data_IF_590999699004
#
_entry.id   IF_590999699004
#
_cell.length_a   1.000
_cell.length_b   1.000
_cell.length_c   1.000
_cell.angle_alpha   90.00
_cell.angle_beta   90.00
_cell.angle_gamma   90.00
#
_symmetry.space_group_name_H-M   'P 1'
#
loop_
_entity.id
_entity.type
_entity.pdbx_description
1 polymer ?
#
# COMPACT_ATOMS: atom_id res chain seq x y z
N UNK A 1 -13.81 6.68 5.16
CA UNK A 1 -14.47 5.39 4.68
C UNK A 1 -15.63 6.06 3.67
N UNK A 2 -16.78 6.79 3.92
CA UNK A 2 -18.40 6.68 3.16
C UNK A 2 -18.19 6.87 1.89
N UNK A 3 -17.02 7.64 1.36
CA UNK A 3 -16.89 8.03 0.62
C UNK A 3 -16.11 6.88 -0.21
N UNK A 4 -15.03 6.41 -0.28
CA UNK A 4 -15.20 4.94 -0.23
C UNK A 4 -15.81 3.63 -1.00
N UNK A 5 -16.69 3.39 0.05
CA UNK A 5 -17.68 2.64 0.09
C UNK A 5 -18.99 3.42 -1.04
N UNK A 6 -19.01 4.46 -0.91
CA UNK A 6 -20.52 4.64 -1.74
C UNK A 6 -19.53 4.76 -3.42
N UNK A 7 -18.06 4.92 -3.66
CA UNK A 7 -17.45 4.79 -5.14
C UNK A 7 -17.51 3.12 -5.25
N UNK A 8 -16.48 2.45 -4.19
CA UNK A 8 -16.76 1.04 -4.42
C UNK A 8 -18.01 0.56 -5.33
N UNK A 9 -19.00 0.77 -4.46
CA UNK A 9 -20.32 0.09 -4.57
C UNK A 9 -20.67 0.71 -6.29
N UNK A 10 -20.70 1.46 -6.55
CA UNK A 10 -20.90 2.62 -8.26
C UNK A 10 -20.07 1.95 -9.11
N UNK A 11 -18.66 1.53 -9.04
CA UNK A 11 -18.24 0.65 -10.19
C UNK A 11 -18.58 -0.32 -10.29
N UNK A 12 -18.59 -1.01 -11.68
CA UNK A 12 -18.72 -2.18 -12.12
C UNK A 12 -17.60 -3.03 -12.69
N UNK A 13 -17.55 -4.40 -12.17
CA UNK A 13 -16.57 -5.44 -12.38
C UNK A 13 -15.83 -4.88 -11.15
N UNK A 14 -15.77 -4.71 -10.28
CA UNK A 14 -15.25 -4.30 -8.94
C UNK A 14 -15.85 -5.32 -7.53
N UNK A 15 -14.88 -5.93 -6.81
CA UNK A 15 -15.46 -6.79 -5.54
C UNK A 15 -14.44 -6.19 -4.55
N UNK A 16 -14.88 -5.63 -3.50
CA UNK A 16 -14.05 -5.40 -2.32
C UNK A 16 -14.51 -6.43 -1.16
N UNK A 17 -13.39 -6.21 -0.67
CA UNK A 17 -13.09 -7.10 0.82
C UNK A 17 -12.80 -5.75 1.76
N UNK A 18 -13.13 -5.24 2.80
CA UNK A 18 -13.16 -4.25 4.01
C UNK A 18 -12.35 -5.47 4.97
N UNK A 19 -11.05 -5.41 5.08
CA UNK A 19 -10.38 -5.93 6.50
C UNK A 19 -10.83 -5.24 7.69
N UNK A 20 -10.85 -6.18 8.76
CA UNK A 20 -11.24 -5.31 9.88
C UNK A 20 -11.05 -5.94 11.50
N UNK A 21 -10.71 -5.08 12.21
CA UNK A 21 -10.25 -5.98 13.36
C UNK A 21 -11.38 -6.10 14.44
N UNK A 22 -12.44 -5.42 14.36
CA UNK A 22 -13.54 -5.72 15.26
C UNK A 22 -14.24 -4.82 15.27
N UNK A 23 -15.03 -4.20 13.98
CA UNK A 23 -16.07 -3.70 13.64
C UNK A 23 -17.67 -4.55 14.05
N UNK A 24 -18.50 -4.04 14.43
CA UNK A 24 -20.28 -4.68 15.40
C UNK A 24 -20.69 -5.34 14.07
N UNK A 25 -21.33 -6.54 14.64
CA UNK A 25 -21.65 -7.27 13.92
C UNK A 25 -23.45 -6.88 13.27
N UNK A 26 -24.22 -5.57 13.68
CA UNK A 26 -25.09 -5.08 13.18
C UNK A 26 -23.91 -4.01 12.36
N UNK A 27 -23.15 -3.48 11.82
CA UNK A 27 -22.76 -2.48 10.89
C UNK A 27 -22.14 -3.63 9.51
N UNK A 28 -21.55 -4.74 10.02
CA UNK A 28 -21.02 -5.32 8.79
C UNK A 28 -22.33 -6.28 8.27
N UNK A 29 -23.80 -6.73 9.30
CA UNK A 29 -24.76 -6.75 8.62
C UNK A 29 -25.28 -5.71 7.86
N UNK A 30 -25.66 -4.50 7.88
CA UNK A 30 -25.95 -3.32 7.32
C UNK A 30 -25.32 -2.55 5.74
N UNK A 31 -24.07 -3.06 6.13
CA UNK A 31 -22.85 -2.65 5.04
C UNK A 31 -22.45 -3.65 4.10
N UNK A 32 -22.82 -4.67 4.11
CA UNK A 32 -22.54 -6.43 3.70
C UNK A 32 -23.22 -5.79 2.38
N UNK A 33 -22.90 -6.31 0.71
CA UNK A 33 -23.56 -6.39 -0.21
C UNK A 33 -22.84 -7.63 -1.23
N UNK A 34 -23.14 -7.63 -2.40
CA UNK A 34 -23.08 -8.18 -3.33
C UNK A 34 -21.47 -8.16 -3.98
N UNK A 35 -21.38 -7.02 -3.80
CA UNK A 35 -20.02 -6.44 -4.11
C UNK A 35 -18.84 -6.08 -2.93
N UNK A 36 -19.55 -5.63 -1.41
CA UNK A 36 -18.34 -5.33 -0.84
C UNK A 36 -18.62 -6.70 0.33
N UNK A 37 -17.54 -6.99 1.08
CA UNK A 37 -17.59 -7.73 1.88
C UNK A 37 -16.64 -7.68 3.09
N UNK A 38 -16.87 -7.69 4.50
CA UNK A 38 -16.13 -7.29 5.90
C UNK A 38 -15.54 -8.86 6.32
N UNK A 39 -13.98 -8.86 6.00
CA UNK A 39 -13.35 -9.65 6.55
C UNK A 39 -12.29 -9.59 7.67
N UNK A 40 -12.91 -10.20 8.91
CA UNK A 40 -11.97 -10.10 10.20
C UNK A 40 -10.70 -10.44 9.82
N UNK A 41 -9.47 -9.72 10.44
CA UNK A 41 -8.53 -10.41 10.76
C UNK A 41 -8.05 -10.01 12.27
N UNK A 42 -7.86 -11.35 12.83
CA UNK A 42 -7.63 -11.13 14.11
C UNK A 42 -5.74 -10.34 13.98
N UNK A 43 -5.52 -9.03 14.80
CA UNK A 43 -4.48 -8.40 15.36
C UNK A 43 -3.34 -9.59 16.34
N UNK A 44 -3.85 -10.24 17.20
CA UNK A 44 -3.48 -10.44 18.08
C UNK A 44 -2.24 -11.79 17.77
N UNK A 45 -2.57 -12.40 16.62
CA UNK A 45 -1.48 -13.01 16.11
C UNK A 45 -0.22 -12.82 15.62
N UNK A 46 -0.30 -11.08 15.14
CA UNK A 46 1.15 -10.83 15.12
C UNK A 46 1.78 -10.24 16.24
N UNK A 47 3.29 -9.48 16.26
CA UNK A 47 3.97 -8.62 17.21
C UNK A 47 3.11 -7.60 17.56
N UNK A 48 2.77 -7.47 18.92
CA UNK A 48 1.95 -6.83 19.24
C UNK A 48 2.92 -5.02 18.95
N UNK A 49 3.66 -4.88 18.93
CA UNK A 49 4.68 -3.93 18.34
C UNK A 49 4.10 -3.30 16.84
N UNK A 50 3.61 -3.74 16.46
CA UNK A 50 3.50 -3.70 15.07
C UNK A 50 2.38 -3.08 14.75
N UNK A 51 2.98 -1.52 14.56
CA UNK A 51 1.62 -0.57 13.92
C UNK A 51 0.62 -1.00 13.12
N UNK A 52 -0.55 -1.16 12.96
CA UNK A 52 -1.69 -1.40 11.85
C UNK A 52 -1.12 -1.01 10.88
N UNK A 53 -0.75 -0.21 10.07
CA UNK A 53 -0.06 0.15 9.04
C UNK A 53 1.03 -0.94 8.36
N UNK A 54 1.39 -1.62 9.69
CA UNK A 54 2.31 -2.85 9.35
C UNK A 54 2.04 -4.28 9.19
N UNK A 55 0.75 -4.19 10.00
CA UNK A 55 0.60 -5.54 10.16
C UNK A 55 -0.40 -6.06 9.12
N UNK A 56 -1.12 -4.69 8.47
CA UNK A 56 -1.63 -4.68 6.97
C UNK A 56 -1.40 -5.91 6.27
N UNK A 57 0.42 -5.80 6.42
CA UNK A 57 0.27 -6.33 5.00
C UNK A 57 0.38 -8.09 5.23
N UNK A 58 0.57 -8.21 6.30
CA UNK A 58 0.18 -9.78 6.65
C UNK A 58 -0.64 -10.04 6.25
N UNK A 59 -2.20 -9.40 6.80
CA UNK A 59 -3.70 -9.84 6.49
C UNK A 59 -4.02 -9.65 4.66
N UNK A 60 -3.41 -8.91 4.53
CA UNK A 60 -3.18 -8.32 2.80
C UNK A 60 -2.81 -10.26 1.91
N UNK A 61 -1.37 -10.69 2.56
CA UNK A 61 -0.71 -12.02 2.43
C UNK A 61 -1.58 -12.94 2.52
N UNK A 62 -2.47 -13.06 3.83
CA UNK A 62 -3.21 -14.31 3.90
C UNK A 62 -4.55 -14.51 3.11
N UNK A 63 -5.22 -12.98 2.60
CA UNK A 63 -6.35 -12.70 2.04
C UNK A 63 -5.57 -12.92 0.38
N UNK A 64 -4.31 -13.37 -0.26
CA UNK A 64 -4.48 -13.84 -1.55
C UNK A 64 -3.90 -14.88 -1.10
N UNK A 65 -3.22 -15.41 -0.26
CA UNK A 65 -3.19 -16.65 -0.59
C UNK A 65 -4.57 -17.58 0.16
N UNK A 66 -5.62 -16.77 0.51
CA UNK A 66 -6.65 -18.06 0.87
C UNK A 66 -7.75 -17.71 -0.44
N UNK A 67 -7.48 -16.67 -1.43
CA UNK A 67 -8.27 -16.51 -2.92
C UNK A 67 -7.48 -16.75 -4.15
N UNK A 68 -6.59 -18.01 -4.40
CA UNK A 68 -5.79 -18.38 -5.17
C UNK A 68 -6.36 -18.18 -6.61
N UNK A 69 -7.65 -17.89 -6.73
CA UNK A 69 -8.60 -17.48 -7.90
C UNK A 69 -8.63 -16.51 -8.21
N UNK A 70 -8.03 -14.99 -7.44
CA UNK A 70 -7.75 -14.18 -7.87
C UNK A 70 -7.03 -13.48 -9.00
N UNK A 71 -6.92 -12.80 -10.04
CA UNK A 71 -6.30 -13.00 -11.32
C UNK A 71 -5.35 -11.28 -10.80
N UNK A 72 -6.32 -10.47 -10.10
CA UNK A 72 -5.74 -8.91 -10.29
C UNK A 72 -6.52 -8.40 -9.07
N UNK A 73 -5.42 -7.61 -8.01
CA UNK A 73 -5.51 -7.41 -6.47
C UNK A 73 -5.37 -5.69 -6.39
N UNK A 74 -5.90 -4.88 -5.94
CA UNK A 74 -5.77 -3.76 -5.73
C UNK A 74 -6.03 -3.66 -4.29
N UNK A 75 -5.03 -3.22 -3.11
CA UNK A 75 -5.10 -2.77 -1.63
C UNK A 75 -5.36 -0.93 -2.10
N UNK A 76 -5.64 -0.78 -0.89
CA UNK A 76 -5.97 0.76 -1.12
C UNK A 76 -6.35 1.29 0.95
N UNK A 77 -6.04 2.55 0.93
CA UNK A 77 -6.20 3.55 2.22
C UNK A 77 -7.16 3.40 1.70
N UNK A 78 -8.81 3.03 3.27
CA UNK A 78 -9.84 3.70 3.02
C UNK A 78 -10.40 4.78 3.25
N UNK A 79 -9.39 5.57 3.74
CA UNK A 79 -9.61 6.93 4.23
C UNK A 79 -10.01 8.01 3.53
N UNK A 80 -9.03 8.00 2.48
CA UNK A 80 -8.66 9.18 1.65
C UNK A 80 -8.39 8.92 0.06
N UNK A 81 -8.63 7.40 -0.36
CA UNK A 81 -8.78 6.72 -1.57
C UNK A 81 -10.19 6.28 -1.84
N UNK A 82 -10.54 7.05 -3.18
CA UNK A 82 -11.83 6.58 -3.98
C UNK A 82 -11.63 6.08 -5.07
N UNK A 83 -12.79 5.05 -5.51
CA UNK A 83 -12.68 4.25 -6.82
C UNK A 83 -13.39 4.95 -7.85
N UNK A 84 -12.64 5.13 -9.09
CA UNK A 84 -13.42 5.57 -9.80
C UNK A 84 -13.97 5.21 -10.99
N UNK A 85 -12.82 4.20 -11.53
CA UNK A 85 -12.97 2.78 -12.52
C UNK A 85 -12.42 1.78 -12.44
N UNK A 86 -12.62 0.89 -12.98
CA UNK A 86 -12.17 -0.76 -13.07
C UNK A 86 -10.94 -0.72 -13.42
N UNK A 87 -10.06 -1.71 -12.70
CA UNK A 87 -8.34 -0.99 -12.67
C UNK A 87 -8.10 -2.98 -13.75
N UNK A 88 -9.01 -3.41 -14.06
CA UNK A 88 -8.28 -4.82 -14.45
C UNK A 88 -8.32 -5.51 -15.81
N UNK A 89 -9.54 -4.19 -16.57
CA UNK A 89 -8.59 -4.26 -18.01
C UNK A 89 -7.79 -3.81 -18.43
N UNK A 90 -7.14 -3.14 -17.92
CA UNK A 90 -5.97 -2.70 -18.26
C UNK A 90 -4.52 -3.51 -17.54
N UNK A 91 -4.84 -3.83 -16.09
CA UNK A 91 -4.00 -4.71 -15.39
C UNK A 91 -3.58 -6.07 -16.02
N UNK A 92 -4.95 -6.90 -16.74
CA UNK A 92 -4.72 -8.07 -17.47
C UNK A 92 -3.70 -8.03 -18.54
N UNK A 93 -3.30 -6.82 -19.02
CA UNK A 93 -2.63 -6.26 -20.37
C UNK A 93 -1.49 -6.48 -19.67
N UNK A 94 -1.21 -6.03 -18.72
CA UNK A 94 -0.13 -5.83 -18.22
C UNK A 94 0.65 -6.65 -16.53
N UNK A 95 0.74 -8.03 -16.50
CA UNK A 95 0.71 -8.47 -15.73
C UNK A 95 1.62 -8.72 -15.11
N UNK A 96 2.57 -8.59 -15.62
CA UNK A 96 4.09 -7.81 -15.50
C UNK A 96 4.37 -7.10 -14.29
N UNK A 97 3.56 -5.68 -14.12
CA UNK A 97 3.16 -4.63 -13.64
C UNK A 97 2.82 -4.79 -12.00
N UNK A 98 3.70 -3.73 -11.15
CA UNK A 98 3.14 -3.42 -10.30
C UNK A 98 2.22 -2.13 -10.37
N UNK A 99 1.04 -2.17 -10.06
CA UNK A 99 0.94 -0.08 -9.51
C UNK A 99 0.69 -0.19 -8.30
N UNK A 100 1.19 1.22 -8.72
CA UNK A 100 1.79 1.80 -7.03
C UNK A 100 1.32 3.25 -6.63
N UNK A 101 0.65 3.56 -6.38
CA UNK A 101 0.86 5.38 -5.09
C UNK A 101 2.11 6.12 -5.60
N UNK A 102 2.00 7.27 -6.08
CA UNK A 102 3.35 7.43 -5.69
C UNK A 102 2.79 9.49 -5.27
N UNK A 103 3.19 9.97 -4.28
CA UNK A 103 3.55 11.56 -4.22
C UNK A 103 3.94 12.41 -5.30
N UNK A 104 3.63 13.91 -4.76
CA UNK A 104 4.50 15.08 -5.56
C UNK A 104 5.59 15.36 -5.28
N UNK A 105 6.61 14.97 -4.29
CA UNK A 105 7.46 15.00 -3.41
C UNK A 105 8.75 14.08 -3.42
N UNK A 106 9.73 14.15 -4.21
CA UNK A 106 10.94 13.58 -4.13
C UNK A 106 11.00 13.03 -2.61
N UNK A 107 11.57 12.11 -2.70
CA UNK A 107 12.28 10.66 -1.21
C UNK A 107 13.70 11.50 -1.05
N UNK A 108 14.58 11.77 -1.69
CA UNK A 108 15.91 12.42 -1.13
C UNK A 108 15.26 13.78 -0.30
N UNK A 109 16.00 13.81 0.70
CA UNK A 109 15.59 14.97 1.43
C UNK A 109 14.30 15.58 2.30
N UNK A 110 13.94 14.29 2.01
CA UNK A 110 12.01 14.46 2.57
C UNK A 110 12.35 14.03 4.07
N UNK A 111 11.67 15.33 4.82
CA UNK A 111 12.15 14.86 6.37
C UNK A 111 11.54 13.95 6.94
N UNK A 112 10.24 13.82 6.93
CA UNK A 112 9.50 12.40 7.36
C UNK A 112 10.08 11.19 6.87
N UNK A 113 10.29 11.32 5.80
CA UNK A 113 10.95 9.93 5.18
C UNK A 113 12.61 9.58 5.99
N UNK A 114 13.56 11.05 5.83
CA UNK A 114 14.80 10.59 6.71
C UNK A 114 14.47 10.24 7.88
N UNK A 115 13.40 10.60 8.73
CA UNK A 115 13.22 10.00 10.08
C UNK A 115 12.94 8.35 10.27
N UNK A 116 12.18 8.24 9.19
CA UNK A 116 11.60 7.15 9.10
C UNK A 116 12.83 6.01 8.85
N UNK A 117 13.53 6.49 7.56
CA UNK A 117 14.90 5.53 7.68
C UNK A 117 15.74 5.58 8.51
N UNK A 118 15.84 6.27 9.19
CA UNK A 118 16.67 6.47 10.81
C UNK A 118 16.20 5.54 11.78
N UNK A 119 14.63 5.44 11.70
CA UNK A 119 14.20 3.93 12.53
C UNK A 119 14.52 2.77 11.83
N UNK A 120 14.75 2.42 10.41
CA UNK A 120 15.09 1.37 10.08
C UNK A 120 16.61 1.19 10.40
N UNK A 121 17.55 2.04 10.30
CA UNK A 121 18.95 1.87 10.06
C UNK A 121 19.77 1.30 9.44
N UNK A 122 20.98 0.85 9.28
CA UNK A 122 21.75 0.02 8.91
C UNK A 122 21.72 0.34 7.24
N UNK A 123 21.14 -0.75 6.53
CA UNK A 123 21.59 -0.72 5.18
C UNK A 123 20.72 0.18 4.62
N UNK A 124 19.14 0.26 4.73
CA UNK A 124 18.43 1.06 4.52
C UNK A 124 18.22 2.79 5.09
N UNK A 125 18.99 2.86 5.74
CA UNK A 125 19.64 4.31 6.23
C UNK A 125 20.80 4.80 5.13
N UNK A 126 21.47 3.83 5.12
CA UNK A 126 23.18 3.78 4.13
C UNK A 126 22.51 4.61 2.93
N UNK A 127 21.47 3.77 2.22
CA UNK A 127 21.05 3.61 1.01
C UNK A 127 20.24 5.04 1.26
N UNK A 128 19.39 5.17 1.61
CA UNK A 128 18.47 6.83 1.45
C UNK A 128 19.78 7.64 1.25
N UNK A 129 20.28 7.91 2.35
CA UNK A 129 21.32 9.02 2.77
C UNK A 129 22.32 9.14 1.00
N UNK A 130 22.71 7.73 0.41
CA UNK A 130 23.49 7.64 -0.84
C UNK A 130 22.84 8.43 -2.18
N UNK A 131 21.51 8.25 -1.56
CA UNK A 131 20.47 8.78 -2.88
C UNK A 131 20.67 10.10 -2.80
N UNK A 132 21.18 10.71 -4.42
CA UNK A 132 21.30 12.28 -4.86
C UNK A 132 19.96 12.67 -5.47
N UNK A 133 19.93 13.88 -4.76
CA UNK A 133 18.53 14.46 -5.25
C UNK A 133 18.72 15.14 -6.68
N UNK A 134 19.64 15.08 -7.09
CA UNK A 134 20.03 15.50 -8.60
C UNK A 134 20.34 14.35 -9.27
N UNK A 135 20.06 14.24 -10.13
CA UNK A 135 18.93 13.18 -11.54
C UNK A 135 17.68 13.32 -12.24
N UNK A 136 18.07 12.32 -13.37
CA UNK A 136 16.88 12.52 -14.37
C UNK A 136 16.07 11.15 -13.82
N UNK A 137 16.74 10.32 -12.91
CA UNK A 137 15.13 9.37 -12.48
C UNK A 137 14.69 10.35 -11.34
N UNK A 138 13.01 9.41 -11.70
CA UNK A 138 12.05 9.82 -11.27
C UNK A 138 12.34 9.44 -9.60
N UNK A 139 12.64 10.17 -8.46
CA UNK A 139 12.95 10.04 -7.24
C UNK A 139 11.40 10.02 -6.26
N UNK A 140 10.24 10.41 -6.61
CA UNK A 140 9.71 10.64 -6.30
C UNK A 140 8.61 9.16 -5.01
N UNK A 141 8.41 9.63 -3.91
CA UNK A 141 7.79 8.67 -2.87
C UNK A 141 7.32 8.19 -3.78
N UNK A 142 7.23 6.55 -3.33
CA UNK A 142 6.09 5.93 -3.56
C UNK A 142 5.19 5.56 -2.20
N UNK A 143 4.09 5.71 -2.26
CA UNK A 143 2.76 5.56 -1.05
C UNK A 143 2.06 4.31 -1.06
N UNK A 144 2.24 3.79 0.08
CA UNK A 144 1.16 2.75 0.42
C UNK A 144 -0.04 2.31 0.39
N UNK A 145 -0.90 3.90 0.09
CA UNK A 145 -2.12 3.92 0.07
C UNK A 145 -2.94 3.14 -1.28
N UNK A 146 -1.98 3.30 -2.21
CA UNK A 146 -2.66 2.14 -3.18
C UNK A 146 -1.23 1.68 -3.57
N UNK A 147 -1.83 0.18 -3.61
CA UNK A 147 -0.71 -0.95 -4.24
C UNK A 147 -1.63 -2.12 -4.75
N UNK A 148 -1.10 -2.59 -6.58
CA UNK A 148 -1.98 -3.44 -6.77
C UNK A 148 -1.32 -4.40 -8.41
N UNK A 149 -1.93 -5.48 -8.39
CA UNK A 149 -0.83 -6.12 -9.45
C UNK A 149 -1.04 -7.44 -9.38
N UNK A 150 -0.74 -8.61 -9.91
CA UNK A 150 -1.52 -10.23 -9.56
C UNK A 150 -1.01 -10.49 -8.48
N UNK A 151 -1.49 -11.31 -7.72
CA UNK A 151 -1.27 -11.92 -6.35
C UNK A 151 -0.24 -12.77 -6.10
N UNK A 152 0.96 -13.20 -7.39
CA UNK A 152 2.04 -13.59 -7.39
C UNK A 152 2.93 -12.35 -6.95
N UNK A 153 2.75 -11.18 -7.98
CA UNK A 153 3.77 -9.94 -8.02
C UNK A 153 3.83 -9.49 -6.27
N UNK A 154 2.14 -9.61 -5.63
CA UNK A 154 1.71 -8.54 -4.15
C UNK A 154 2.44 -9.47 -3.66
N UNK A 155 2.14 -10.91 -3.50
CA UNK A 155 2.77 -11.72 -2.66
C UNK A 155 4.38 -11.67 -2.59
N UNK A 156 4.99 -11.42 -3.49
CA UNK A 156 6.25 -10.97 -3.35
C UNK A 156 7.11 -9.71 -3.11
N UNK A 157 5.92 -8.66 -3.56
CA UNK A 157 6.17 -7.25 -2.82
C UNK A 157 5.88 -7.70 -1.31
N UNK A 158 4.92 -8.01 -0.91
CA UNK A 158 4.72 -8.14 0.68
C UNK A 158 5.72 -8.99 1.60
N UNK A 159 6.25 -10.12 1.20
CA UNK A 159 7.42 -10.63 1.73
C UNK A 159 8.81 -9.86 1.83
N UNK A 160 9.04 -9.38 0.91
CA UNK A 160 9.71 -8.22 0.78
C UNK A 160 10.10 -7.25 1.81
N UNK A 161 8.95 -6.49 1.93
CA UNK A 161 8.29 -5.65 2.71
C UNK A 161 8.28 -6.19 4.04
N UNK A 162 7.56 -7.42 4.14
CA UNK A 162 8.30 -7.55 5.93
C UNK A 162 9.54 -8.13 6.21
N UNK A 163 9.97 -8.40 5.27
CA UNK A 163 11.49 -8.84 5.58
C UNK A 163 12.49 -7.76 6.34
N UNK A 164 11.97 -6.06 5.50
CA UNK A 164 12.18 -5.35 6.34
C UNK A 164 11.71 -4.62 7.48
N UNK A 165 10.30 -4.85 8.14
CA UNK A 165 9.78 -5.00 8.88
C UNK A 165 9.98 -5.51 10.10
N UNK A 166 10.29 -6.86 9.60
CA UNK A 166 10.11 -7.72 10.80
C UNK A 166 11.92 -8.07 11.02
N UNK A 167 12.99 -7.43 10.35
CA UNK A 167 14.66 -7.03 10.64
C UNK A 167 14.73 -6.80 12.17
N UNK A 168 15.53 -7.73 12.26
CA UNK A 168 15.55 -7.57 14.44
C UNK A 168 16.57 -6.74 14.80
N UNK A 169 17.23 -6.10 13.66
CA UNK A 169 18.18 -4.89 14.05
C UNK A 169 17.55 -3.31 13.69
N UNK A 170 16.46 -3.43 13.53
CA UNK A 170 15.82 -2.09 13.60
C UNK A 170 16.13 -1.22 14.85
N UNK A 171 16.65 0.01 14.40
CA UNK A 171 16.63 1.11 15.78
C UNK A 171 15.65 0.93 16.29
N UNK A 172 14.55 1.25 16.00
CA UNK A 172 12.93 1.96 16.38
C UNK A 172 12.90 0.71 17.45
N UNK A 173 13.08 -0.62 17.29
CA UNK A 173 13.06 -1.81 18.09
C UNK A 173 13.92 -2.14 19.17
N UNK A 174 15.24 -1.13 19.52
CA UNK A 174 16.48 -0.91 20.25
C UNK A 174 16.38 0.03 20.72
N UNK A 175 16.54 0.81 20.48
CA UNK A 175 16.09 2.64 21.04
C UNK A 175 14.76 2.83 21.75
N UNK A 176 13.72 2.19 21.17
CA UNK A 176 12.56 2.64 21.81
C UNK A 176 11.63 1.44 21.91
N UNK A 177 11.88 0.31 22.91
CA UNK A 177 11.03 -0.49 23.05
C UNK A 177 9.23 -0.74 23.29
N UNK A 178 9.51 0.47 23.69
CA UNK A 178 7.64 0.69 24.34
C UNK A 178 7.15 1.22 22.73
N UNK A 179 7.53 1.99 21.83
CA UNK A 179 7.37 2.40 20.63
C UNK A 179 6.87 1.37 19.66
N UNK A 180 5.64 1.65 18.99
CA UNK A 180 4.99 0.96 17.77
C UNK A 180 5.90 1.19 16.67
N UNK A 181 6.34 0.02 16.12
CA UNK A 181 6.94 0.35 14.50
C UNK A 181 5.92 0.25 13.37
N UNK A 182 6.03 1.21 13.36
CA UNK A 182 5.01 1.70 11.66
C UNK A 182 6.43 2.18 10.49
N UNK A 183 6.90 1.34 9.81
CA UNK A 183 8.15 1.50 8.79
C UNK A 183 7.38 1.23 7.26
N UNK A 184 6.27 0.82 7.17
CA UNK A 184 5.34 0.40 6.08
C UNK A 184 6.11 1.30 4.35
N UNK A 185 6.03 2.43 4.57
CA UNK A 185 6.43 3.58 3.80
C UNK A 185 7.85 3.11 3.16
N UNK A 186 8.71 3.61 4.65
CA UNK A 186 10.21 3.39 4.19
C UNK A 186 10.53 2.05 3.63
N UNK A 187 9.71 1.10 3.70
CA UNK A 187 10.16 -0.17 3.55
C UNK A 187 9.53 -0.41 1.96
N UNK A 188 8.12 -0.22 2.07
CA UNK A 188 8.08 -0.22 0.17
C UNK A 188 8.84 0.60 -0.80
N UNK A 189 9.32 1.83 -0.39
CA UNK A 189 10.42 2.82 -1.27
C UNK A 189 11.21 2.11 -1.45
N UNK A 190 12.17 1.25 -0.15
CA UNK A 190 13.70 0.35 -0.27
C UNK A 190 13.32 -0.49 -1.16
N UNK A 191 12.80 -1.51 -0.77
CA UNK A 191 12.17 -2.64 -1.89
C UNK A 191 11.74 -2.34 -3.59
N UNK A 192 11.09 -1.07 -3.35
CA UNK A 192 10.82 -0.90 -5.07
C UNK A 192 11.74 -0.23 -5.71
N UNK A 193 12.47 0.44 -5.33
CA UNK A 193 13.93 1.05 -5.52
C UNK A 193 15.28 0.32 -6.17
N UNK A 194 14.93 -0.74 -4.95
CA UNK A 194 16.24 -1.73 -5.33
C UNK A 194 16.13 -3.14 -5.43
N UNK A 195 14.99 -3.52 -5.55
CA UNK A 195 14.60 -4.93 -5.92
C UNK A 195 13.73 -4.68 -7.25
N UNK A 196 13.11 -3.71 -7.77
CA UNK A 196 12.36 -3.86 -8.79
C UNK A 196 13.26 -2.87 -10.04
N UNK A 197 12.95 -3.16 -11.43
CA UNK A 197 13.53 -1.91 -12.25
C UNK A 197 12.04 -0.96 -12.70
N UNK A 198 12.63 0.12 -13.11
CA UNK A 198 11.45 1.35 -13.02
C UNK A 198 10.38 0.46 -13.98
N UNK A 199 10.64 -0.10 -15.15
CA UNK A 199 9.39 -0.51 -16.16
C UNK A 199 8.47 -1.45 -15.71
N UNK A 200 8.45 -2.01 -14.56
CA UNK A 200 7.98 -3.52 -13.91
C UNK A 200 7.13 -2.02 -12.45
N UNK A 201 7.06 -1.16 -12.11
CA UNK A 201 6.57 -0.17 -11.59
C UNK A 201 5.74 0.72 -12.12
N UNK A 202 4.19 0.86 -12.10
CA UNK A 202 3.56 2.24 -12.94
C UNK A 202 2.40 2.77 -11.69
N UNK A 203 2.72 3.65 -12.12
CA UNK A 203 2.04 5.11 -11.22
C UNK A 203 1.49 6.15 -11.94
N UNK A 204 0.70 7.32 -11.09
CA UNK A 204 0.91 8.40 -11.88
C UNK A 204 -0.39 7.79 -12.54
N UNK A 205 -0.96 8.51 -13.91
CA UNK A 205 -2.28 8.16 -14.84
C UNK A 205 -1.85 7.14 -15.85
N UNK A 206 -2.61 5.98 -15.74
CA UNK A 206 -4.14 5.44 -14.96
C UNK A 206 -4.33 5.34 -13.77
N UNK A 207 -3.15 5.09 -12.99
CA UNK A 207 -3.06 4.39 -11.92
C UNK A 207 -4.42 5.16 -10.55
N UNK A 208 -3.56 6.55 -10.70
CA UNK A 208 -4.14 7.35 -9.86
C UNK A 208 -4.31 8.62 -9.82
N UNK A 209 -4.81 9.75 -8.85
CA UNK A 209 -5.03 11.36 -9.12
C UNK A 209 -3.20 11.63 -8.11
N UNK A 210 -3.43 13.03 -8.44
CA UNK A 210 -2.19 13.58 -7.98
C UNK A 210 -2.15 13.26 -6.45
N UNK A 211 -1.33 12.92 -5.64
CA UNK A 211 -2.03 13.02 -3.98
C UNK A 211 -1.89 14.10 -3.32
N UNK A 212 -3.09 13.94 -2.55
CA UNK A 212 -3.33 15.08 -1.65
C UNK A 212 -4.20 16.14 -2.66
N UNK A 213 -4.08 16.32 -3.72
CA UNK A 213 -4.34 17.55 -4.53
C UNK A 213 -6.04 17.61 -4.94
N UNK A 214 -6.82 16.58 -4.16
CA UNK A 214 -8.24 16.72 -4.06
C UNK A 214 -8.95 16.85 -5.32
N UNK A 215 -8.49 15.92 -6.63
CA UNK A 215 -9.04 15.89 -7.76
C UNK A 215 -9.96 14.79 -7.33
N UNK A 216 -11.09 15.77 -7.46
CA UNK A 216 -12.02 14.52 -7.68
C UNK A 216 -13.13 14.36 -8.50
N UNK A 217 -13.13 14.86 -9.50
CA UNK A 217 -13.51 15.26 -10.90
C UNK A 217 -12.82 14.69 -12.10
N UNK A 218 -11.57 14.14 -12.04
CA UNK A 218 -11.36 13.04 -12.68
C UNK A 218 -11.50 11.78 -13.09
N UNK A 219 -12.10 11.55 -14.17
CA UNK A 219 -12.44 10.12 -14.85
C UNK A 219 -11.79 9.40 -15.85
N UNK A 220 -10.15 9.81 -15.69
CA UNK A 220 -9.08 9.18 -17.23
C UNK A 220 -8.36 8.55 -15.94
N UNK A 221 -8.15 8.70 -14.43
CA UNK A 221 -8.09 7.84 -13.38
C UNK A 221 -8.19 6.72 -12.76
N UNK A 222 -8.45 5.51 -12.02
CA UNK A 222 -8.88 4.37 -11.35
C UNK A 222 -9.02 4.77 -10.26
N UNK A 223 -8.40 5.63 -9.20
CA UNK A 223 -8.15 6.12 -8.09
C UNK A 223 -8.14 7.27 -8.13
N UNK A 224 -8.47 8.08 -6.87
CA UNK A 224 -8.42 9.46 -6.59
C UNK A 224 -7.80 9.45 -4.74
N UNK A 225 -6.69 9.97 -5.29
CA UNK A 225 -5.73 9.92 -3.74
C UNK A 225 -6.11 11.63 -2.79
N UNK A 226 -7.31 11.92 -2.05
CA UNK A 226 -6.61 12.90 -0.98
C UNK A 226 -5.82 13.36 -0.08
#
# INVERSE_FOLDING_TARGET
MRKFYESARTVSGVRVEIIHDGLPEEFIANYTTDKIKFVYCDLHKYEQRLGVNDVRYYCFKERLRANPQWEFVFTTDLTDVFVKSNPCPYARRHRDRIFVGRETVDLPNHPWMEKRFRELSGKYYNWFRSMSPIGVEDKRIFNCGILGGTPRLLLRLFDRMLEVIEDPDLRIRKESPDAEVNVNMPALNWVLFTSYSPEAIQSDQPVHSRYKSWESDRTDVWFVHK
#
